data_IF_232571263348
#
_entry.id   IF_232571263348
#
_cell.length_a   1.000
_cell.length_b   1.000
_cell.length_c   1.000
_cell.angle_alpha   90.00
_cell.angle_beta   90.00
_cell.angle_gamma   90.00
#
_symmetry.space_group_name_H-M   'P 1'
#
loop_
_entity.id
_entity.type
_entity.pdbx_description
1 polymer ?
#
# COMPACT_ATOMS: atom_id res chain seq x y z
N UNK A 1 -12.72 17.67 9.91
CA UNK A 1 -11.38 16.69 9.79
C UNK A 1 -12.14 15.27 9.84
N UNK A 2 -12.58 14.87 8.72
CA UNK A 2 -13.69 13.50 8.38
C UNK A 2 -12.19 12.67 8.80
N UNK A 3 -12.01 11.80 9.61
CA UNK A 3 -11.28 10.47 9.51
C UNK A 3 -12.01 9.69 9.13
N UNK A 4 -11.77 9.16 7.55
CA UNK A 4 -12.39 8.15 7.12
C UNK A 4 -11.48 6.63 7.19
N UNK A 5 -11.81 6.07 8.57
CA UNK A 5 -10.83 4.75 9.09
C UNK A 5 -11.37 3.86 7.77
N UNK A 6 -10.91 4.19 6.55
CA UNK A 6 -10.55 3.23 5.17
C UNK A 6 -10.00 2.12 5.55
N UNK A 7 -10.68 0.86 5.53
CA UNK A 7 -10.31 -0.47 6.17
C UNK A 7 -9.42 -0.96 4.76
N UNK A 8 -8.49 -0.38 4.55
CA UNK A 8 -7.78 -1.23 4.28
C UNK A 8 -7.50 -2.90 4.62
N UNK A 9 -7.31 -3.98 3.93
CA UNK A 9 -7.08 -5.33 4.20
C UNK A 9 -5.87 -5.60 4.60
N UNK A 10 -5.47 -5.06 6.14
CA UNK A 10 -4.95 -5.61 6.95
C UNK A 10 -4.83 -7.12 7.41
N UNK A 11 -4.27 -8.12 7.03
CA UNK A 11 -4.07 -9.40 6.69
C UNK A 11 -2.59 -9.90 7.63
N UNK A 12 -3.04 -10.99 8.53
CA UNK A 12 -1.73 -11.76 8.52
C UNK A 12 -0.40 -11.61 7.18
N UNK A 13 0.26 -11.31 7.69
CA UNK A 13 1.31 -11.69 6.07
C UNK A 13 1.56 -13.22 6.19
N UNK A 14 1.85 -13.41 4.61
CA UNK A 14 2.45 -14.46 3.83
C UNK A 14 3.89 -14.91 4.97
N UNK A 15 3.70 -16.04 4.85
CA UNK A 15 5.36 -16.73 5.06
C UNK A 15 6.62 -15.91 4.55
N UNK A 16 6.69 -15.63 3.71
CA UNK A 16 7.44 -15.11 2.69
C UNK A 16 7.68 -13.63 2.67
N UNK A 17 6.69 -13.19 2.96
CA UNK A 17 6.49 -11.30 3.48
C UNK A 17 7.37 -11.39 4.96
N UNK A 18 6.11 -12.38 5.88
CA UNK A 18 7.31 -12.62 7.71
C UNK A 18 8.44 -12.78 7.66
N UNK A 19 8.75 -13.31 6.33
CA UNK A 19 10.20 -13.71 6.33
C UNK A 19 10.86 -12.79 6.00
N UNK A 20 10.68 -11.74 5.14
CA UNK A 20 11.37 -10.66 4.75
C UNK A 20 11.17 -9.45 5.39
N UNK A 21 9.95 -9.60 6.51
CA UNK A 21 9.97 -8.81 7.85
C UNK A 21 10.97 -8.14 8.85
N UNK A 22 11.56 -10.13 8.54
CA UNK A 22 12.14 -10.49 10.01
C UNK A 22 13.93 -9.76 9.88
N UNK A 23 14.07 -9.56 8.13
CA UNK A 23 15.00 -9.37 8.17
C UNK A 23 15.26 -7.94 8.03
N UNK A 24 14.50 -6.81 7.94
CA UNK A 24 14.27 -5.23 7.68
C UNK A 24 14.91 -5.38 9.60
N UNK A 25 15.61 -3.91 9.39
CA UNK A 25 16.26 -3.19 10.63
C UNK A 25 16.36 -1.95 10.59
N UNK A 26 16.18 -1.12 9.21
CA UNK A 26 16.22 0.51 9.32
C UNK A 26 15.13 0.19 8.57
N UNK A 27 14.56 1.69 8.83
CA UNK A 27 13.74 2.60 7.97
C UNK A 27 13.99 2.27 6.55
N UNK A 28 15.49 2.55 5.70
CA UNK A 28 15.92 2.41 4.12
C UNK A 28 15.88 1.24 3.90
N UNK A 29 16.21 -0.27 4.86
CA UNK A 29 15.40 -1.61 3.98
C UNK A 29 14.73 -1.55 3.48
N UNK A 30 13.52 -1.03 4.45
CA UNK A 30 12.05 -1.30 3.99
C UNK A 30 11.89 -0.65 2.91
N UNK A 31 12.48 0.71 2.95
CA UNK A 31 11.76 1.35 2.09
C UNK A 31 12.51 1.28 0.91
N UNK A 32 13.80 0.18 0.82
CA UNK A 32 14.64 0.01 -0.78
C UNK A 32 13.72 -0.26 -1.71
N UNK A 33 12.45 -1.53 -1.20
CA UNK A 33 11.87 -2.38 -1.66
C UNK A 33 11.03 -1.94 -2.64
N UNK A 34 10.56 -0.70 -2.35
CA UNK A 34 9.51 0.07 -3.49
C UNK A 34 9.71 1.27 -3.97
N UNK A 35 11.07 1.21 -4.15
CA UNK A 35 12.47 1.41 -5.19
C UNK A 35 11.98 1.78 -6.40
N UNK A 36 11.68 0.74 -6.47
CA UNK A 36 11.83 -0.21 -8.43
C UNK A 36 10.30 -1.05 -8.77
N UNK A 37 9.44 -0.86 -7.87
CA UNK A 37 7.95 -1.29 -7.86
C UNK A 37 7.23 -0.87 -9.39
N UNK A 38 6.29 -1.71 -9.79
CA UNK A 38 5.65 -1.27 -11.16
C UNK A 38 4.50 -0.54 -10.75
N UNK A 39 4.14 0.85 -11.37
CA UNK A 39 2.77 0.94 -11.21
C UNK A 39 1.74 1.13 -12.55
N UNK A 40 1.00 0.04 -11.82
CA UNK A 40 -0.74 -0.42 -12.52
C UNK A 40 -1.84 -0.04 -11.96
N UNK A 41 -2.22 1.04 -12.84
CA UNK A 41 -3.87 1.00 -12.38
C UNK A 41 -4.80 -0.21 -12.33
N UNK A 42 -5.79 -0.10 -10.84
CA UNK A 42 -6.44 -1.55 -10.75
C UNK A 42 -7.29 -2.25 -11.70
N UNK A 43 -8.07 -0.96 -12.91
CA UNK A 43 -8.57 -1.42 -13.66
C UNK A 43 -7.37 -2.36 -14.75
N UNK A 44 -6.00 -2.14 -14.95
CA UNK A 44 -5.50 -2.64 -15.44
C UNK A 44 -5.11 -4.46 -15.09
N UNK A 45 -4.88 -4.14 -13.89
CA UNK A 45 -3.92 -4.93 -12.95
C UNK A 45 -5.47 -6.03 -12.44
N UNK A 46 -6.42 -5.57 -11.85
CA UNK A 46 -7.86 -6.45 -11.31
C UNK A 46 -9.08 -6.69 -12.30
N UNK A 47 -9.02 -5.42 -13.22
CA UNK A 47 -10.20 -5.07 -14.36
C UNK A 47 -11.34 -4.43 -13.54
N UNK A 48 -10.87 -4.76 -12.23
CA UNK A 48 -12.08 -3.39 -11.14
C UNK A 48 -11.61 -1.90 -11.17
N UNK A 49 -12.56 -1.24 -10.97
CA UNK A 49 -12.05 0.24 -10.72
C UNK A 49 -10.99 0.79 -9.08
N UNK A 50 -11.29 0.06 -8.19
CA UNK A 50 -11.24 -0.07 -7.15
C UNK A 50 -10.51 -1.00 -6.58
N UNK A 51 -9.20 -1.43 -6.13
CA UNK A 51 -9.04 -2.96 -5.08
C UNK A 51 -7.62 -2.93 -4.37
N UNK A 52 -7.96 -2.80 -3.46
CA UNK A 52 -6.76 -2.57 -2.40
C UNK A 52 -5.69 -3.57 -1.96
N UNK A 53 -4.76 -3.75 -2.40
CA UNK A 53 -4.23 -5.23 -2.13
C UNK A 53 -3.89 -5.15 -0.85
N UNK A 54 -3.78 -6.59 -0.17
CA UNK A 54 -3.27 -6.49 1.14
C UNK A 54 -1.90 -6.44 0.90
N UNK A 55 -0.53 -6.32 2.24
CA UNK A 55 0.69 -5.74 1.98
C UNK A 55 1.16 -6.92 1.19
N UNK A 56 1.09 -8.36 1.90
CA UNK A 56 1.60 -9.64 1.04
C UNK A 56 0.89 -9.78 -0.49
N UNK A 57 -0.29 -9.07 -0.81
CA UNK A 57 0.01 -9.67 -2.10
C UNK A 57 0.83 -8.57 -2.97
N UNK A 58 0.81 -7.17 -2.60
CA UNK A 58 1.41 -6.39 -2.98
C UNK A 58 3.03 -6.46 -3.10
N UNK A 59 2.90 -7.10 -2.15
CA UNK A 59 4.91 -7.77 -1.35
C UNK A 59 4.89 -9.24 -2.58
N UNK A 60 3.65 -9.62 -3.61
CA UNK A 60 4.23 -11.03 -4.12
C UNK A 60 4.11 -10.61 -5.40
N UNK A 61 3.92 -9.22 -5.78
CA UNK A 61 3.67 -8.55 -7.16
C UNK A 61 4.68 -7.60 -7.71
N UNK A 62 5.23 -6.88 -6.57
CA UNK A 62 6.08 -5.86 -6.66
C UNK A 62 5.52 -4.73 -7.86
N UNK A 63 3.91 -4.86 -7.76
CA UNK A 63 2.89 -3.72 -8.44
C UNK A 63 1.98 -3.40 -7.83
N UNK A 64 1.42 -2.18 -8.18
CA UNK A 64 0.13 -1.63 -7.63
C UNK A 64 0.16 0.07 -7.37
N UNK A 65 -1.06 0.46 -7.26
CA UNK A 65 -0.89 2.09 -7.57
C UNK A 65 -1.01 2.94 -6.29
N UNK A 66 -0.79 4.01 -6.23
CA UNK A 66 -0.74 4.70 -5.16
C UNK A 66 -1.02 4.48 -3.16
N UNK A 67 -2.37 3.33 -3.34
CA UNK A 67 -2.92 2.87 -2.02
C UNK A 67 -2.22 1.92 -1.59
N UNK A 68 -1.66 1.00 -2.92
CA UNK A 68 -0.87 -0.82 -2.68
C UNK A 68 0.53 -0.11 -2.01
N UNK A 69 0.98 0.82 -2.33
CA UNK A 69 2.68 1.14 -2.05
C UNK A 69 2.49 1.15 -0.89
N UNK A 70 1.70 2.51 -0.17
CA UNK A 70 1.65 3.13 0.94
C UNK A 70 1.05 2.45 1.94
N UNK A 71 0.47 1.45 1.34
CA UNK A 71 -0.39 0.61 2.66
C UNK A 71 1.02 -0.09 3.05
N UNK A 72 1.25 -0.95 1.81
CA UNK A 72 2.21 -2.05 2.09
C UNK A 72 3.61 -1.31 3.29
N UNK A 73 4.03 -0.15 3.05
CA UNK A 73 5.22 0.67 2.97
C UNK A 73 4.68 0.65 4.89
N UNK A 74 3.48 1.07 5.17
CA UNK A 74 2.88 1.57 6.42
C UNK A 74 2.91 0.34 7.11
N UNK A 75 2.69 -0.77 6.78
CA UNK A 75 2.42 -2.36 7.11
C UNK A 75 4.06 -3.06 7.62
N UNK A 76 4.92 -2.80 6.66
CA UNK A 76 6.15 -2.73 6.53
C UNK A 76 6.64 -2.50 7.76
N UNK A 77 6.52 -0.74 7.61
CA UNK A 77 7.45 0.16 9.18
C UNK A 77 6.86 -0.52 9.89
N UNK A 78 5.61 -1.09 10.60
CA UNK A 78 5.14 -1.14 11.45
C UNK A 78 5.48 -2.51 12.05
N UNK A 79 5.50 -3.53 11.40
CA UNK A 79 5.68 -5.01 11.65
C UNK A 79 7.74 -5.20 11.83
N UNK A 80 8.51 -4.62 11.06
CA UNK A 80 9.67 -4.89 10.95
C UNK A 80 10.31 -3.88 11.97
N UNK A 81 9.67 -2.98 11.98
CA UNK A 81 10.52 -1.78 13.18
C UNK A 81 9.69 -1.51 14.40
N UNK A 82 8.62 -1.95 14.50
CA UNK A 82 7.65 -2.01 15.69
C UNK A 82 7.36 -0.48 16.08
N UNK A 83 7.87 0.58 14.43
CA UNK A 83 7.22 2.01 15.00
C UNK A 83 5.29 2.31 14.50
N UNK A 84 4.75 2.98 15.10
CA UNK A 84 3.35 3.65 14.46
C UNK A 84 3.39 4.15 13.28
N UNK A 85 2.69 3.75 12.59
CA UNK A 85 2.74 4.14 10.40
C UNK A 85 0.95 4.19 10.65
N UNK A 86 0.63 5.22 10.23
CA UNK A 86 -0.74 5.80 9.64
C UNK A 86 -0.65 5.57 7.59
N UNK A 87 -1.79 5.39 7.73
CA UNK A 87 -1.98 5.81 6.02
C UNK A 87 -2.93 6.62 5.84
N UNK A 88 -2.60 8.01 5.16
CA UNK A 88 -3.50 9.21 5.26
C UNK A 88 -3.68 9.29 3.98
N UNK A 89 -4.46 9.07 3.19
CA UNK A 89 -5.49 9.65 1.70
C UNK A 89 -5.73 10.43 1.72
N UNK A 90 -5.70 11.59 0.56
CA UNK A 90 -5.99 12.71 0.46
C UNK A 90 -6.33 12.83 -0.45
N UNK A 91 -7.73 13.25 -0.73
CA UNK A 91 -8.11 13.78 -2.15
C UNK A 91 -8.29 15.60 -2.10
N UNK A 92 -7.59 16.04 -3.45
CA UNK A 92 -7.45 17.53 -3.80
C UNK A 92 -9.38 17.71 -4.64
N UNK A 93 -10.02 18.28 -4.08
CA UNK A 93 -11.49 18.41 -4.38
C UNK A 93 -11.46 20.00 -5.48
N UNK A 94 -10.77 19.34 -6.84
CA UNK A 94 -10.22 21.05 -7.57
C UNK A 94 -11.53 21.19 -8.52
N UNK A 95 -12.68 20.41 -8.85
CA UNK A 95 -13.91 20.42 -9.46
C UNK A 95 -14.83 19.22 -9.84
N UNK A 96 -15.88 18.94 -9.08
CA UNK A 96 -16.84 18.39 -9.83
C UNK A 96 -17.55 19.09 -11.31
N UNK A 97 -17.29 17.63 -12.28
CA UNK A 97 -18.24 16.79 -12.02
C UNK A 97 -16.92 15.07 -12.05
N UNK A 98 -17.48 14.29 -10.93
CA UNK A 98 -17.03 12.65 -11.23
C UNK A 98 -17.46 12.05 -12.49
N UNK A 99 -15.93 11.52 -12.69
CA UNK A 99 -15.60 10.91 -13.49
C UNK A 99 -13.40 10.53 -13.54
N UNK A 100 -12.86 9.81 -12.75
CA UNK A 100 -11.46 9.74 -12.68
C UNK A 100 -10.61 10.00 -11.49
N UNK A 101 -11.15 9.43 -10.07
CA UNK A 101 -10.66 9.44 -9.50
C UNK A 101 -9.01 8.28 -9.81
N UNK A 102 -9.23 7.68 -10.44
CA UNK A 102 -8.38 6.46 -11.01
C UNK A 102 -8.49 6.33 -12.93
N UNK A 103 -7.35 7.32 -13.01
CA UNK A 103 -7.19 7.04 -14.62
C UNK A 103 -6.37 8.35 -15.28
#
# INVERSE_FOLDING_TARGET
MCIFRFKGKITEPSPEYAKWLSQQKTFESVHSYINDFTYVDDKVQFGVLDYWQTPSQYFATNTGDCEDVHLFLADAIYRALGWESYLLIGWKWEKFPRAIAHG
#
